data_IF_066683791159
#
_entry.id   IF_066683791159
#
_cell.length_a   1.000
_cell.length_b   1.000
_cell.length_c   1.000
_cell.angle_alpha   90.00
_cell.angle_beta   90.00
_cell.angle_gamma   90.00
#
_symmetry.space_group_name_H-M   'P 1'
#
loop_
_entity.id
_entity.type
_entity.pdbx_description
1 polymer ?
#
# COMPACT_ATOMS: atom_id res chain seq x y z
N UNK A 1 -24.84 5.95 -18.35
CA UNK A 1 -23.51 5.90 -19.39
C UNK A 1 -22.49 6.12 -18.73
N UNK A 2 -22.72 7.71 -18.91
CA UNK A 2 -21.53 8.66 -18.80
C UNK A 2 -20.99 8.62 -16.98
N UNK A 3 -22.39 8.82 -16.27
CA UNK A 3 -21.59 8.28 -14.52
C UNK A 3 -21.26 7.03 -14.17
N UNK A 4 -21.11 6.43 -14.97
CA UNK A 4 -20.64 4.80 -14.98
C UNK A 4 -19.36 5.11 -15.24
N UNK A 5 -18.64 5.72 -16.31
CA UNK A 5 -17.40 5.36 -16.64
C UNK A 5 -16.90 6.71 -15.75
N UNK A 6 -17.61 7.86 -15.25
CA UNK A 6 -16.80 8.75 -14.51
C UNK A 6 -16.63 7.90 -13.10
N UNK A 7 -16.94 7.12 -12.69
CA UNK A 7 -17.23 6.16 -11.24
C UNK A 7 -15.84 5.42 -11.66
N UNK A 8 -16.26 4.87 -12.73
CA UNK A 8 -14.93 3.52 -12.82
C UNK A 8 -13.57 4.73 -13.22
N UNK A 9 -12.96 5.38 -13.90
CA UNK A 9 -12.21 6.41 -14.08
C UNK A 9 -11.65 6.81 -12.70
N UNK A 10 -12.59 7.07 -11.67
CA UNK A 10 -12.25 7.78 -10.72
C UNK A 10 -11.35 6.57 -9.50
N UNK A 11 -12.25 5.34 -9.89
CA UNK A 11 -11.22 4.18 -8.92
C UNK A 11 -9.91 4.22 -9.71
N UNK A 12 -10.02 3.85 -11.09
CA UNK A 12 -8.88 3.95 -11.79
C UNK A 12 -7.80 4.78 -11.56
N UNK A 13 -8.35 5.85 -11.44
CA UNK A 13 -7.01 7.15 -11.05
C UNK A 13 -6.62 6.87 -9.16
N UNK A 14 -7.74 6.60 -8.90
CA UNK A 14 -7.35 6.57 -6.99
C UNK A 14 -6.46 5.29 -6.63
N UNK A 15 -6.83 3.81 -7.17
CA UNK A 15 -5.60 3.05 -6.63
C UNK A 15 -4.79 2.82 -6.98
N UNK A 16 -4.11 3.56 -8.44
CA UNK A 16 -2.66 3.68 -8.22
C UNK A 16 -2.05 4.90 -7.33
N UNK A 17 -2.54 5.53 -6.63
CA UNK A 17 -2.00 6.82 -6.05
C UNK A 17 -2.15 6.44 -4.82
N UNK A 18 -3.00 5.26 -3.76
CA UNK A 18 -2.66 4.47 -3.19
C UNK A 18 -1.34 3.62 -3.01
N UNK A 19 -1.23 2.58 -4.03
CA UNK A 19 -0.45 2.02 -4.29
C UNK A 19 0.75 2.39 -4.21
N UNK A 20 1.49 3.65 -4.73
CA UNK A 20 2.12 4.34 -4.85
C UNK A 20 2.86 4.78 -3.15
N UNK A 21 1.72 5.78 -2.91
CA UNK A 21 1.90 6.29 -1.40
C UNK A 21 2.28 5.21 -0.44
N UNK A 22 1.67 3.72 -0.35
CA UNK A 22 2.37 2.74 0.21
C UNK A 22 3.56 2.21 0.07
N UNK A 23 3.90 1.90 -1.21
CA UNK A 23 5.14 1.73 -1.65
C UNK A 23 6.52 2.73 -1.57
N UNK A 24 5.93 3.95 -1.54
CA UNK A 24 6.94 5.07 -1.24
C UNK A 24 7.12 5.10 0.67
N UNK A 25 6.55 4.62 1.04
CA UNK A 25 6.48 4.73 2.57
C UNK A 25 7.21 3.51 2.76
N UNK A 26 6.60 2.35 2.39
CA UNK A 26 7.69 0.75 2.59
C UNK A 26 9.10 1.14 2.11
N UNK A 27 9.34 1.82 0.94
CA UNK A 27 10.67 1.66 0.28
C UNK A 27 11.59 3.02 1.29
N UNK A 28 11.57 3.90 2.10
CA UNK A 28 11.52 5.32 2.62
C UNK A 28 11.59 4.41 4.22
N UNK A 29 11.29 3.70 4.57
CA UNK A 29 11.16 3.16 6.10
C UNK A 29 11.36 1.33 6.51
N UNK A 30 12.17 1.42 7.22
CA UNK A 30 12.68 -0.52 7.51
C UNK A 30 11.62 -0.70 8.44
N UNK A 31 11.29 -2.33 7.83
CA UNK A 31 10.16 -3.08 8.49
C UNK A 31 10.59 -3.16 10.07
N UNK A 32 9.57 -2.90 11.10
CA UNK A 32 9.76 -2.90 12.29
C UNK A 32 9.81 -4.46 12.58
N UNK A 33 11.14 -4.81 13.28
CA UNK A 33 11.15 -6.37 13.82
C UNK A 33 10.22 -6.92 14.89
N UNK A 34 10.13 -5.65 16.06
CA UNK A 34 9.18 -5.96 17.00
C UNK A 34 7.45 -6.39 16.80
N UNK A 35 7.06 -7.26 17.92
CA UNK A 35 5.60 -7.56 17.16
C UNK A 35 4.56 -6.43 18.12
N UNK A 36 4.43 -5.09 18.27
CA UNK A 36 4.11 -4.29 18.26
C UNK A 36 2.90 -3.86 17.24
N UNK A 37 2.50 -2.52 17.52
CA UNK A 37 0.86 -1.98 17.05
C UNK A 37 1.51 -1.58 15.09
N UNK A 38 2.62 -1.16 15.41
CA UNK A 38 3.33 -0.91 14.36
C UNK A 38 3.37 -1.60 13.11
N UNK A 39 4.18 -3.27 13.97
CA UNK A 39 3.79 -4.11 13.25
C UNK A 39 3.01 -4.54 11.96
N UNK A 40 2.01 -4.74 12.91
CA UNK A 40 0.57 -5.10 12.15
C UNK A 40 -0.31 -3.51 11.63
N UNK A 41 0.66 -2.60 11.58
CA UNK A 41 0.05 -1.38 10.39
C UNK A 41 0.87 -1.76 9.42
N UNK A 42 2.57 -1.71 9.62
CA UNK A 42 3.04 -1.73 8.49
C UNK A 42 2.58 -3.29 7.20
N UNK A 43 1.83 -4.13 8.33
CA UNK A 43 1.47 -5.48 7.42
C UNK A 43 0.01 -5.35 6.44
N UNK A 44 -0.18 -4.23 6.98
CA UNK A 44 -1.46 -3.45 5.96
C UNK A 44 -0.66 -2.66 4.91
N UNK A 45 -0.12 -1.95 5.24
CA UNK A 45 0.90 -0.86 4.36
C UNK A 45 1.71 -1.67 3.18
N UNK A 46 2.32 -3.05 3.46
CA UNK A 46 3.18 -3.92 2.82
C UNK A 46 2.39 -4.56 2.16
N UNK A 47 0.90 -4.99 1.98
CA UNK A 47 -0.02 -5.58 1.14
C UNK A 47 -0.32 -4.54 0.24
N UNK A 48 -0.46 -3.07 0.37
CA UNK A 48 -0.89 -1.93 -0.47
C UNK A 48 -0.01 -1.88 -1.18
N UNK A 49 1.36 -1.92 -1.04
CA UNK A 49 2.74 -1.50 -1.33
C UNK A 49 2.93 -2.83 -2.58
N UNK A 50 2.16 -3.66 -2.28
CA UNK A 50 2.11 -5.65 -3.29
C UNK A 50 3.74 -6.24 -2.78
N UNK A 51 4.21 -5.89 -1.23
CA UNK A 51 5.49 -6.37 -0.76
C UNK A 51 5.20 -7.30 0.54
N UNK A 52 3.70 -7.99 0.05
CA UNK A 52 3.99 -9.18 0.82
C UNK A 52 4.53 -10.50 0.94
N UNK A 53 4.84 -10.64 1.88
CA UNK A 53 5.95 -11.52 2.34
C UNK A 53 7.47 -11.23 2.32
N UNK A 54 7.32 -9.82 1.76
CA UNK A 54 9.30 -9.50 1.98
C UNK A 54 9.46 -8.67 3.20
N UNK A 55 8.92 -8.70 4.22
CA UNK A 55 9.44 -8.40 5.68
C UNK A 55 10.44 -9.39 5.63
N UNK A 56 11.47 -8.74 5.75
CA UNK A 56 13.47 -9.42 5.24
C UNK A 56 13.90 -9.00 4.27
N UNK A 57 13.45 -8.51 3.04
CA UNK A 57 13.77 -8.34 1.84
C UNK A 57 15.07 -7.27 2.48
N UNK A 58 15.85 -7.72 3.42
CA UNK A 58 17.28 -6.64 4.41
C UNK A 58 17.61 -7.71 5.50
#
# INVERSE_FOLDING_TARGET
MLEFLTWLVGWLQLIPWIVAGASLIAALTPTPLDDGLVKKAYKVLDWFAFNVGKAKDK
#
